data_IF_282002001677
#
_entry.id   IF_282002001677
#
_cell.length_a   1.000
_cell.length_b   1.000
_cell.length_c   1.000
_cell.angle_alpha   90.00
_cell.angle_beta   90.00
_cell.angle_gamma   90.00
#
_symmetry.space_group_name_H-M   'P 1'
#
loop_
_entity.id
_entity.type
_entity.pdbx_description
1 polymer ?
#
# COMPACT_ATOMS: atom_id res chain seq x y z
N UNK A 1 19.07 19.63 3.07
CA UNK A 1 17.85 20.61 3.92
C UNK A 1 16.67 21.40 3.30
N UNK A 2 16.00 21.68 4.16
CA UNK A 2 15.08 22.39 3.04
C UNK A 2 15.70 23.87 3.01
N UNK A 3 15.42 24.31 1.63
CA UNK A 3 15.82 25.75 1.18
C UNK A 3 18.06 25.26 0.68
N UNK A 4 17.96 26.28 -0.22
CA UNK A 4 19.48 26.46 -0.25
C UNK A 4 20.70 26.39 0.28
N UNK A 5 21.60 26.63 0.02
CA UNK A 5 22.90 26.51 1.41
C UNK A 5 22.93 27.82 2.52
N UNK A 6 21.81 28.47 2.06
CA UNK A 6 21.66 29.26 3.11
C UNK A 6 21.18 28.43 4.10
N UNK A 7 21.42 28.78 5.82
CA UNK A 7 20.37 28.70 6.93
C UNK A 7 19.78 29.48 7.22
N UNK A 8 18.50 29.67 7.02
CA UNK A 8 17.81 30.26 7.49
C UNK A 8 16.85 29.98 8.64
N UNK A 9 17.38 31.03 9.93
CA UNK A 9 16.35 30.71 11.44
C UNK A 9 15.37 31.48 11.47
N UNK A 10 14.09 30.33 11.41
CA UNK A 10 13.08 30.53 11.40
C UNK A 10 11.70 30.38 12.64
N UNK A 11 11.30 31.60 13.22
CA UNK A 11 10.36 31.38 14.17
C UNK A 11 9.09 30.82 14.27
N UNK A 12 8.65 29.93 14.60
CA UNK A 12 7.28 29.60 14.80
C UNK A 12 6.08 30.97 14.45
N UNK A 13 6.00 31.81 15.15
CA UNK A 13 5.33 33.06 14.87
C UNK A 13 5.53 33.47 13.48
N UNK A 14 6.93 33.89 12.52
CA UNK A 14 7.13 34.49 11.05
C UNK A 14 7.07 33.52 10.37
N UNK A 15 6.50 31.80 10.34
CA UNK A 15 6.39 30.85 9.46
C UNK A 15 4.17 31.20 9.38
N UNK A 16 3.98 31.25 10.17
CA UNK A 16 2.38 31.77 10.59
C UNK A 16 1.88 32.93 9.72
N UNK A 17 2.97 34.01 9.48
CA UNK A 17 2.45 35.14 8.48
C UNK A 17 2.92 34.84 7.12
N UNK A 18 3.71 34.08 7.16
CA UNK A 18 4.17 34.31 5.58
C UNK A 18 2.59 33.62 4.98
N UNK A 19 2.81 34.13 3.24
CA UNK A 19 1.63 33.81 2.28
C UNK A 19 1.82 31.91 1.94
N UNK A 20 0.51 31.21 2.28
CA UNK A 20 0.76 29.55 1.64
C UNK A 20 1.30 29.41 0.09
N UNK A 21 0.91 30.85 -0.78
CA UNK A 21 1.37 30.81 -2.23
C UNK A 21 3.04 30.73 -2.40
N UNK A 22 3.80 31.47 -1.36
CA UNK A 22 5.24 31.38 -1.13
C UNK A 22 5.51 29.29 -0.85
N UNK A 23 5.03 29.15 0.26
CA UNK A 23 4.93 27.86 0.69
C UNK A 23 4.97 26.87 -0.51
N UNK A 24 3.66 26.55 -1.33
CA UNK A 24 3.74 25.96 -2.37
C UNK A 24 4.54 26.28 -3.38
N UNK A 25 5.21 27.47 -3.52
CA UNK A 25 5.94 27.08 -4.58
C UNK A 25 7.62 27.04 -4.26
N UNK A 26 8.09 26.97 -2.80
CA UNK A 26 8.90 26.03 -2.52
C UNK A 26 8.78 24.47 -2.79
N UNK A 27 7.75 23.84 -2.18
CA UNK A 27 7.30 22.72 -2.40
C UNK A 27 7.04 22.07 -4.13
N UNK A 28 6.98 23.23 -4.94
CA UNK A 28 6.40 22.86 -6.69
C UNK A 28 7.99 22.74 -6.39
N UNK A 29 9.58 23.34 -6.62
CA UNK A 29 10.49 23.36 -6.45
C UNK A 29 11.33 21.94 -6.05
N UNK A 30 11.22 21.78 -5.05
CA UNK A 30 11.30 20.46 -4.21
C UNK A 30 11.05 19.04 -5.12
N UNK A 31 9.47 19.72 -5.04
CA UNK A 31 8.76 18.26 -6.23
C UNK A 31 10.08 18.02 -7.69
N UNK A 32 9.96 19.21 -8.62
CA UNK A 32 10.60 19.49 -9.41
C UNK A 32 12.25 18.44 -9.51
N UNK A 33 13.03 19.21 -8.73
CA UNK A 33 14.37 18.95 -8.35
C UNK A 33 14.15 17.50 -7.95
N UNK A 34 13.64 16.57 -7.23
CA UNK A 34 13.61 15.36 -6.63
C UNK A 34 13.36 14.46 -7.78
N UNK A 35 11.81 15.05 -8.19
CA UNK A 35 11.02 13.70 -9.42
C UNK A 35 10.69 14.26 -10.71
N UNK A 36 10.95 15.36 -10.98
CA UNK A 36 10.74 16.00 -12.67
C UNK A 36 12.28 16.53 -12.66
N UNK A 37 13.68 16.11 -12.55
CA UNK A 37 14.90 16.49 -13.22
C UNK A 37 14.85 15.18 -14.82
N UNK A 38 15.42 15.66 -15.57
CA UNK A 38 16.12 14.95 -17.00
C UNK A 38 17.04 14.08 -16.04
N UNK A 39 18.30 13.06 -16.62
CA UNK A 39 18.50 11.97 -16.15
C UNK A 39 19.94 12.52 -15.80
N UNK A 40 20.04 13.87 -16.54
CA UNK A 40 21.87 15.12 -15.88
C UNK A 40 21.33 15.98 -14.69
N UNK A 41 20.17 15.50 -14.13
CA UNK A 41 19.52 16.26 -12.95
C UNK A 41 19.67 17.92 -13.28
N UNK A 42 19.26 17.91 -14.51
CA UNK A 42 18.36 19.37 -14.73
C UNK A 42 16.78 19.67 -14.69
N UNK A 43 16.17 20.27 -13.50
CA UNK A 43 15.30 20.32 -13.36
C UNK A 43 14.14 20.97 -14.72
N UNK A 44 13.07 20.36 -14.76
CA UNK A 44 11.89 20.30 -15.72
C UNK A 44 11.14 22.08 -15.30
N UNK A 45 11.73 22.82 -15.18
CA UNK A 45 10.85 23.96 -15.02
C UNK A 45 9.77 24.12 -16.00
N UNK A 46 9.33 23.76 -17.07
CA UNK A 46 8.36 24.07 -18.17
C UNK A 46 7.01 23.45 -17.20
N UNK A 47 7.41 22.54 -17.01
CA UNK A 47 6.31 21.78 -15.44
C UNK A 47 5.47 22.13 -14.21
N UNK A 48 6.08 23.57 -13.96
CA UNK A 48 6.06 24.23 -12.80
C UNK A 48 4.63 24.33 -12.61
N UNK A 49 4.02 24.94 -14.00
CA UNK A 49 2.77 25.77 -13.38
C UNK A 49 1.78 24.71 -13.58
N UNK A 50 1.69 23.40 -13.92
CA UNK A 50 0.97 21.93 -14.11
C UNK A 50 1.53 21.26 -12.39
N UNK A 51 2.49 21.07 -12.15
CA UNK A 51 2.72 20.43 -11.04
C UNK A 51 2.19 21.31 -9.84
N UNK A 52 2.30 22.41 -10.19
CA UNK A 52 1.88 23.95 -8.85
C UNK A 52 0.39 23.66 -8.61
N UNK A 53 -0.35 23.13 -9.09
CA UNK A 53 -1.93 23.02 -9.74
C UNK A 53 -2.27 21.60 -8.52
N UNK A 54 -1.42 20.73 -8.90
CA UNK A 54 -1.45 19.38 -8.43
C UNK A 54 -1.10 19.82 -6.68
N UNK A 55 -0.10 20.64 -6.39
CA UNK A 55 0.24 20.95 -5.31
C UNK A 55 -0.85 21.87 -4.77
N UNK A 56 -1.50 22.73 -5.11
CA UNK A 56 -2.40 23.92 -4.39
C UNK A 56 -3.82 22.26 -4.06
N UNK A 57 -4.14 21.39 -5.07
CA UNK A 57 -5.26 20.48 -4.83
C UNK A 57 -4.54 19.79 -3.31
N UNK A 58 -3.35 19.19 -3.74
CA UNK A 58 -2.80 18.29 -2.49
C UNK A 58 -2.56 18.96 -1.26
N UNK A 59 -2.39 20.43 -0.97
CA UNK A 59 -2.72 21.51 -0.04
C UNK A 59 -3.95 21.55 0.70
N UNK A 60 -4.51 21.93 -0.40
CA UNK A 60 -5.96 21.90 0.19
C UNK A 60 -6.94 20.52 0.78
N UNK A 61 -6.78 19.36 0.09
CA UNK A 61 -7.57 18.18 0.00
C UNK A 61 -7.04 16.81 1.02
N UNK A 62 -5.43 17.74 1.03
CA UNK A 62 -4.95 15.85 1.97
C UNK A 62 -3.85 16.78 3.10
N UNK A 63 -3.85 18.15 3.28
CA UNK A 63 -2.90 18.40 4.61
C UNK A 63 -3.92 19.00 5.63
N UNK A 64 -4.39 18.08 6.46
CA UNK A 64 -5.45 17.97 7.64
C UNK A 64 -4.34 18.61 8.95
N UNK A 65 -5.42 19.67 10.02
CA UNK A 65 -4.75 19.69 10.96
C UNK A 65 -5.57 18.67 12.16
N UNK A 66 -4.84 18.33 13.11
CA UNK A 66 -5.72 17.64 14.08
C UNK A 66 -5.33 18.39 15.57
N UNK A 67 -6.51 18.51 15.61
CA UNK A 67 -7.24 19.77 17.31
C UNK A 67 -7.11 21.06 16.86
N UNK A 68 -6.80 21.80 15.77
CA UNK A 68 -6.33 23.36 15.20
C UNK A 68 -7.32 23.67 14.36
N UNK A 69 -8.20 24.08 14.56
CA UNK A 69 -9.17 25.40 13.83
C UNK A 69 -8.64 26.39 12.63
N UNK A 70 -7.23 26.78 13.17
CA UNK A 70 -6.46 27.78 12.44
C UNK A 70 -5.44 27.29 11.47
N UNK A 71 -5.91 27.47 9.54
CA UNK A 71 -5.44 26.87 8.84
C UNK A 71 -4.09 27.98 8.94
N UNK A 72 -3.55 28.67 9.18
CA UNK A 72 -2.00 29.18 9.14
C UNK A 72 -1.43 28.20 9.29
N UNK A 73 -1.41 27.54 10.68
CA UNK A 73 -0.94 26.01 11.36
C UNK A 73 -0.55 25.35 10.22
N UNK A 74 -1.41 24.99 9.07
CA UNK A 74 -1.18 24.56 7.80
C UNK A 74 0.92 24.27 7.26
N UNK A 75 1.04 25.90 7.32
CA UNK A 75 2.57 26.54 7.17
C UNK A 75 3.87 25.94 8.09
N UNK A 76 2.94 24.91 9.13
CA UNK A 76 4.39 24.45 9.77
C UNK A 76 5.15 23.17 9.03
N UNK A 77 4.53 22.97 8.08
CA UNK A 77 5.07 22.38 7.06
C UNK A 77 6.56 22.99 6.25
N UNK A 78 6.70 24.43 6.23
CA UNK A 78 8.07 24.99 6.35
C UNK A 78 8.93 24.24 7.08
N UNK A 79 8.52 23.19 8.27
CA UNK A 79 9.36 23.01 9.11
C UNK A 79 10.01 21.49 8.53
N UNK A 80 9.11 20.52 7.65
CA UNK A 80 9.21 19.71 7.69
C UNK A 80 10.33 19.26 6.29
N UNK A 81 10.50 18.37 6.00
CA UNK A 81 11.67 17.71 5.17
C UNK A 81 11.19 18.00 3.96
N UNK A 82 11.76 19.10 3.11
CA UNK A 82 11.21 19.16 1.43
C UNK A 82 11.40 17.97 0.49
N UNK A 83 12.58 16.87 1.09
CA UNK A 83 12.46 15.94 0.25
C UNK A 83 11.59 14.94 0.61
N UNK A 84 10.79 14.73 1.87
CA UNK A 84 9.87 13.61 2.40
C UNK A 84 8.66 14.18 1.78
N UNK A 85 8.12 15.53 1.74
CA UNK A 85 7.05 16.21 1.17
C UNK A 85 6.89 15.88 -0.09
N UNK A 86 8.01 15.98 -1.38
CA UNK A 86 8.14 15.79 -2.54
C UNK A 86 8.27 14.66 -2.94
N UNK A 87 8.91 13.24 -2.06
CA UNK A 87 8.20 11.92 -2.23
C UNK A 87 7.10 11.55 -1.69
N UNK A 88 6.03 12.42 -0.85
CA UNK A 88 4.60 11.76 -0.73
C UNK A 88 3.70 12.25 -2.11
N UNK A 89 4.15 13.79 -2.17
CA UNK A 89 3.07 14.32 -3.38
C UNK A 89 3.68 13.26 -4.80
N UNK A 90 4.65 13.15 -5.15
CA UNK A 90 5.19 12.14 -6.09
C UNK A 90 4.60 11.02 -6.19
N UNK A 91 4.31 10.33 -4.85
CA UNK A 91 3.41 8.94 -5.29
C UNK A 91 2.04 9.02 -6.14
N UNK A 92 1.09 10.35 -5.55
CA UNK A 92 -0.05 10.52 -5.57
C UNK A 92 -0.08 10.96 -7.26
N UNK A 93 1.21 11.92 -7.62
CA UNK A 93 1.17 12.12 -9.14
C UNK A 93 1.80 10.74 -10.31
N UNK A 94 0.84 10.03 -10.68
CA UNK A 94 0.95 8.51 -11.89
C UNK A 94 1.08 9.52 -12.80
N UNK A 95 2.22 10.09 -13.78
CA UNK A 95 2.51 10.11 -14.86
C UNK A 95 1.98 8.83 -15.88
N UNK A 96 1.99 7.65 -15.72
CA UNK A 96 1.33 6.25 -16.27
C UNK A 96 -0.04 6.27 -15.91
N UNK A 97 -0.66 5.52 -16.87
CA UNK A 97 -1.87 5.14 -16.47
C UNK A 97 -1.50 3.35 -15.70
N UNK A 98 -2.22 3.61 -14.76
CA UNK A 98 -2.17 2.37 -13.70
C UNK A 98 -2.45 1.51 -14.00
N UNK A 99 -2.57 0.59 -15.05
CA UNK A 99 -3.73 -0.34 -15.46
C UNK A 99 -1.79 -1.46 -15.84
N UNK A 100 -3.16 -3.17 -15.84
CA UNK A 100 -2.14 -4.38 -16.35
C UNK A 100 -1.38 -4.01 -17.46
N UNK A 101 -1.73 -3.01 -18.31
CA UNK A 101 -0.86 -3.16 -19.80
C UNK A 101 0.66 -2.20 -19.69
N UNK A 102 0.42 -1.07 -18.39
CA UNK A 102 2.05 -0.45 -18.06
C UNK A 102 2.77 -1.17 -17.33
N UNK A 103 1.88 -1.72 -16.25
CA UNK A 103 3.14 -2.26 -15.23
C UNK A 103 2.91 -3.54 -15.24
N UNK A 104 4.19 -3.76 -15.01
CA UNK A 104 5.31 -5.09 -15.34
C UNK A 104 5.89 -5.47 -14.24
N UNK A 105 5.83 -7.01 -13.56
CA UNK A 105 6.68 -7.56 -12.53
C UNK A 105 8.23 -7.53 -12.58
N UNK A 106 8.87 -6.90 -11.59
CA UNK A 106 10.23 -7.76 -12.04
C UNK A 106 10.28 -8.52 -11.12
N UNK A 107 10.90 -9.68 -12.00
CA UNK A 107 10.78 -11.12 -11.16
C UNK A 107 12.37 -11.56 -10.59
N UNK A 108 12.14 -11.98 -9.73
CA UNK A 108 13.48 -12.88 -9.11
C UNK A 108 13.98 -13.62 -9.90
N UNK A 109 15.71 -13.40 -10.15
CA UNK A 109 15.91 -13.99 -11.26
C UNK A 109 16.33 -15.55 -10.42
N UNK A 110 16.52 -15.91 -9.42
CA UNK A 110 16.72 -17.52 -9.48
C UNK A 110 15.60 -18.52 -8.89
N UNK A 111 14.11 -17.44 -8.44
CA UNK A 111 12.77 -17.83 -7.61
C UNK A 111 12.14 -17.46 -7.72
N UNK A 112 11.50 -16.91 -9.17
CA UNK A 112 10.49 -16.44 -9.79
C UNK A 112 8.69 -17.09 -9.31
N UNK A 113 9.22 -18.20 -9.00
CA UNK A 113 7.25 -18.68 -8.51
C UNK A 113 7.75 -19.58 -6.94
N UNK A 114 6.87 -18.98 -5.73
CA UNK A 114 6.73 -19.36 -4.51
C UNK A 114 5.48 -20.29 -4.51
N UNK A 115 5.67 -21.45 -3.34
CA UNK A 115 5.32 -22.49 -3.04
C UNK A 115 4.73 -22.65 -1.37
N UNK A 116 3.81 -23.20 -1.24
CA UNK A 116 3.67 -23.40 0.19
C UNK A 116 4.13 -25.06 0.43
N UNK A 117 4.70 -25.71 -0.32
CA UNK A 117 5.03 -27.05 -0.04
C UNK A 117 6.30 -27.49 0.78
N UNK A 118 7.78 -26.00 1.09
CA UNK A 118 7.75 -26.63 1.91
C UNK A 118 8.08 -25.09 3.48
N UNK A 119 6.59 -24.62 3.23
CA UNK A 119 6.26 -24.20 4.90
C UNK A 119 6.28 -25.23 6.14
N UNK A 120 6.85 -25.06 6.82
CA UNK A 120 7.64 -25.88 7.93
C UNK A 120 7.58 -24.63 9.29
N UNK A 121 7.71 -24.77 10.71
CA UNK A 121 7.86 -23.97 11.51
C UNK A 121 7.06 -24.54 12.97
N UNK A 122 7.82 -24.69 14.09
CA UNK A 122 7.20 -24.79 15.65
C UNK A 122 6.84 -24.01 15.89
N UNK A 123 5.77 -23.76 16.62
CA UNK A 123 5.40 -22.88 17.62
C UNK A 123 4.96 -23.09 19.04
N UNK A 124 4.96 -22.58 19.72
CA UNK A 124 4.01 -22.52 21.41
C UNK A 124 2.76 -21.72 21.60
N UNK A 125 2.76 -21.04 20.46
CA UNK A 125 1.64 -20.10 20.59
C UNK A 125 0.17 -21.57 20.39
N UNK A 126 -1.02 -20.95 20.73
CA UNK A 126 -2.26 -21.55 20.63
C UNK A 126 -2.33 -21.67 18.77
N UNK A 127 -2.67 -22.93 18.21
CA UNK A 127 -2.72 -23.25 16.85
C UNK A 127 -4.19 -24.14 17.22
N UNK A 128 -5.24 -23.90 15.80
CA UNK A 128 -6.23 -24.19 15.51
C UNK A 128 -6.20 -25.49 14.10
N UNK A 129 -6.51 -26.52 14.00
CA UNK A 129 -6.29 -27.94 13.09
C UNK A 129 -7.44 -26.80 12.14
N UNK A 130 -6.71 -27.39 10.23
CA UNK A 130 -7.17 -27.45 9.22
C UNK A 130 -7.33 -28.28 8.47
N UNK A 131 -8.42 -28.03 7.22
CA UNK A 131 -8.81 -29.14 6.21
C UNK A 131 -8.44 -28.22 4.97
N UNK A 132 -8.65 -27.28 4.47
CA UNK A 132 -8.47 -26.66 3.34
C UNK A 132 -7.18 -25.68 3.35
N UNK A 133 -6.45 -25.66 4.93
CA UNK A 133 -5.03 -25.19 4.61
C UNK A 133 -4.49 -26.05 4.35
N UNK A 134 -2.81 -25.01 3.30
CA UNK A 134 -1.90 -25.91 2.50
C UNK A 134 -1.02 -26.59 4.22
N UNK A 135 -1.61 -25.87 5.67
CA UNK A 135 -0.45 -26.33 6.64
C UNK A 135 -1.41 -27.03 7.42
N UNK A 136 -1.23 -27.96 8.71
CA UNK A 136 -1.64 -28.78 9.01
C UNK A 136 -2.45 -27.93 10.68
N UNK A 137 -2.08 -26.51 10.86
CA UNK A 137 -2.88 -25.95 11.23
C UNK A 137 -2.42 -24.58 11.33
N UNK A 138 -3.35 -23.60 11.94
CA UNK A 138 -2.71 -22.29 11.73
C UNK A 138 -3.14 -21.47 13.33
N UNK A 139 -1.65 -21.04 12.85
CA UNK A 139 -1.48 -20.17 14.59
C UNK A 139 -2.57 -18.95 14.79
N UNK A 140 -3.09 -19.16 16.11
CA UNK A 140 -4.07 -17.84 16.55
C UNK A 140 -2.88 -16.51 17.21
N UNK A 141 -2.52 -15.82 16.23
CA UNK A 141 -2.07 -14.49 17.01
C UNK A 141 -2.97 -13.45 17.47
N UNK A 142 -4.34 -13.67 16.95
CA UNK A 142 -5.18 -12.91 17.63
C UNK A 142 -6.71 -13.45 17.23
N UNK A 143 -7.78 -12.94 18.27
CA UNK A 143 -8.91 -13.73 18.25
C UNK A 143 -9.75 -13.32 16.39
N UNK A 144 -9.30 -12.14 15.79
CA UNK A 144 -9.41 -11.74 15.00
C UNK A 144 -9.34 -12.94 13.54
N UNK A 145 -7.91 -13.17 13.54
CA UNK A 145 -7.44 -14.29 12.77
C UNK A 145 -7.76 -15.71 12.72
N UNK A 146 -7.98 -16.43 13.95
CA UNK A 146 -8.70 -17.36 14.35
C UNK A 146 -9.99 -17.45 13.76
N UNK A 147 -11.01 -16.14 14.07
CA UNK A 147 -12.42 -15.81 13.27
C UNK A 147 -12.17 -16.54 11.85
N UNK A 148 -10.99 -15.55 11.19
CA UNK A 148 -10.96 -15.76 9.56
C UNK A 148 -10.64 -17.19 9.21
N UNK A 149 -9.81 -17.90 9.78
CA UNK A 149 -9.61 -19.00 9.57
C UNK A 149 -10.35 -19.99 9.75
N UNK A 150 -11.33 -20.11 10.49
CA UNK A 150 -12.67 -21.15 10.25
C UNK A 150 -13.71 -20.52 9.23
N UNK A 151 -13.77 -19.24 9.45
CA UNK A 151 -14.66 -18.50 8.45
C UNK A 151 -14.21 -19.33 7.34
N UNK A 152 -12.94 -19.38 6.62
CA UNK A 152 -12.44 -19.31 5.58
C UNK A 152 -12.63 -21.39 5.09
N UNK A 153 -12.31 -21.86 6.40
CA UNK A 153 -13.18 -23.48 6.24
C UNK A 153 -14.07 -23.81 6.18
N UNK A 154 -15.11 -22.56 6.51
CA UNK A 154 -16.75 -22.98 6.00
C UNK A 154 -17.08 -22.37 4.80
N UNK A 155 -16.74 -21.33 3.95
CA UNK A 155 -16.71 -20.96 2.46
C UNK A 155 -16.44 -21.98 1.78
N UNK A 156 -17.89 -22.25 1.08
CA UNK A 156 -17.63 -23.45 0.00
C UNK A 156 -16.17 -22.77 -1.17
N UNK A 157 -16.51 -21.70 -1.55
CA UNK A 157 -16.14 -21.39 -2.72
C UNK A 157 -14.52 -21.46 -2.23
N UNK A 158 -13.85 -21.09 -1.24
CA UNK A 158 -12.69 -21.50 -0.75
C UNK A 158 -11.98 -22.97 -1.32
N UNK A 159 -11.19 -22.89 -1.83
CA UNK A 159 -10.36 -24.18 -2.10
C UNK A 159 -9.52 -24.67 -1.54
N UNK A 160 -8.34 -23.62 -0.97
CA UNK A 160 -7.40 -23.54 -0.22
C UNK A 160 -6.87 -22.63 0.24
N UNK A 161 -6.33 -22.28 1.44
CA UNK A 161 -5.59 -21.32 2.48
C UNK A 161 -4.35 -21.70 3.14
N UNK A 162 -3.61 -20.33 3.25
CA UNK A 162 -2.24 -20.26 4.24
C UNK A 162 -2.46 -19.32 4.69
N UNK A 163 -2.12 -19.39 5.81
CA UNK A 163 -2.08 -17.91 7.11
C UNK A 163 -0.53 -17.90 6.35
N UNK A 164 0.03 -16.38 5.95
CA UNK A 164 1.35 -16.22 5.89
C UNK A 164 2.89 -16.42 6.95
N UNK A 165 2.26 -17.25 8.01
CA UNK A 165 3.14 -17.15 8.79
C UNK A 165 4.53 -18.31 8.28
N UNK A 166 5.34 -18.50 8.94
CA UNK A 166 6.50 -19.35 8.09
C UNK A 166 6.68 -19.42 6.77
N UNK A 167 5.84 -18.55 5.95
CA UNK A 167 6.20 -18.49 4.69
C UNK A 167 6.90 -17.65 3.94
N UNK A 168 6.86 -16.75 4.28
CA UNK A 168 7.60 -15.15 3.92
C UNK A 168 7.21 -14.56 2.66
N UNK A 169 5.96 -14.68 3.04
CA UNK A 169 5.24 -13.81 1.13
C UNK A 169 5.53 -12.81 1.82
N UNK A 170 5.78 -11.82 0.45
CA UNK A 170 5.88 -10.40 1.02
C UNK A 170 5.90 -9.36 -0.20
N UNK A 171 5.30 -8.39 -0.45
CA UNK A 171 4.69 -7.57 -0.90
C UNK A 171 5.58 -5.98 -0.92
N UNK A 172 6.85 -5.91 -1.83
CA UNK A 172 7.44 -4.73 -1.43
C UNK A 172 6.66 -3.14 -1.77
N UNK A 173 7.29 -2.06 -0.69
CA UNK A 173 6.65 -0.82 -0.21
C UNK A 173 7.38 0.27 -0.46
N UNK A 174 7.10 1.58 -0.66
CA UNK A 174 8.13 2.32 -0.03
C UNK A 174 7.71 3.15 1.11
N UNK A 175 8.25 3.26 2.13
CA UNK A 175 7.51 4.63 3.40
C UNK A 175 8.97 5.32 3.83
N UNK A 176 8.52 6.40 3.77
CA UNK A 176 9.62 7.38 4.33
C UNK A 176 10.80 7.50 3.59
N UNK A 177 10.61 7.05 2.17
CA UNK A 177 11.95 7.47 1.40
C UNK A 177 12.77 5.86 1.63
N UNK A 178 12.36 4.91 2.66
CA UNK A 178 12.90 3.66 2.57
C UNK A 178 12.05 2.56 1.94
N UNK A 179 12.53 1.38 1.11
CA UNK A 179 12.27 0.19 0.98
C UNK A 179 11.86 -0.97 2.22
N UNK A 180 10.81 -1.19 1.74
CA UNK A 180 10.23 -2.36 3.27
C UNK A 180 9.07 -3.30 2.86
N UNK A 181 8.94 -4.31 3.47
CA UNK A 181 7.91 -5.36 3.10
C UNK A 181 7.26 -5.56 4.11
N UNK A 182 5.91 -5.33 2.96
CA UNK A 182 4.99 -6.22 3.76
C UNK A 182 4.26 -7.10 3.55
N UNK A 183 4.03 -7.75 4.95
CA UNK A 183 3.70 -9.30 5.37
C UNK A 183 2.01 -9.26 5.46
N UNK A 184 1.38 -9.68 4.19
CA UNK A 184 -0.23 -9.83 4.87
C UNK A 184 -0.52 -11.16 5.23
N UNK A 185 -1.75 -11.30 6.30
CA UNK A 185 -2.31 -12.11 6.90
C UNK A 185 -2.20 -13.53 6.15
N UNK A 186 -3.32 -13.70 5.09
CA UNK A 186 -3.84 -14.77 4.67
C UNK A 186 -3.40 -15.08 2.97
N UNK A 187 -3.29 -15.67 2.15
CA UNK A 187 -3.57 -15.52 0.93
C UNK A 187 -4.91 -17.23 0.80
N UNK A 188 -5.07 -16.71 -0.07
CA UNK A 188 -6.21 -17.64 -0.66
C UNK A 188 -6.47 -18.01 -1.55
N UNK A 189 -6.96 -19.09 -2.03
CA UNK A 189 -7.30 -19.92 -3.47
C UNK A 189 -8.84 -19.73 -3.52
N UNK A 190 -9.81 -19.41 -4.21
CA UNK A 190 -11.38 -19.66 -4.52
C UNK A 190 -11.49 -19.88 -6.13
N UNK A 191 -13.27 -20.53 -6.03
CA UNK A 191 -13.59 -20.42 -7.57
C UNK A 191 -14.31 -19.25 -7.52
N UNK A 192 -14.10 -18.50 -8.83
CA UNK A 192 -14.90 -17.10 -8.69
C UNK A 192 -16.61 -17.59 -9.29
N UNK A 193 -17.27 -16.48 -9.29
CA UNK A 193 -18.83 -16.54 -10.13
C UNK A 193 -18.65 -17.36 -11.19
N UNK A 194 -17.68 -17.06 -12.10
CA UNK A 194 -17.54 -17.82 -13.58
C UNK A 194 -17.02 -19.17 -13.90
N UNK A 195 -16.60 -19.87 -12.23
CA UNK A 195 -15.69 -20.67 -11.93
C UNK A 195 -14.39 -20.75 -12.07
N UNK A 196 -13.85 -19.79 -12.65
CA UNK A 196 -12.16 -19.60 -12.70
C UNK A 196 -11.54 -19.71 -11.30
N UNK A 197 -10.62 -20.06 -11.40
CA UNK A 197 -9.51 -19.85 -10.09
C UNK A 197 -8.83 -18.68 -9.94
N UNK A 198 -8.92 -18.05 -9.02
CA UNK A 198 -8.23 -16.89 -8.57
C UNK A 198 -7.72 -16.76 -7.04
N UNK A 199 -6.50 -15.85 -6.62
CA UNK A 199 -6.25 -15.49 -5.66
C UNK A 199 -6.56 -14.65 -5.31
N UNK A 200 -6.43 -14.52 -3.50
CA UNK A 200 -7.15 -13.34 -2.27
C UNK A 200 -5.94 -13.19 -1.41
N UNK A 201 -5.34 -12.13 -1.63
CA UNK A 201 -4.98 -11.46 -0.61
C UNK A 201 -5.94 -11.15 0.41
N UNK A 202 -5.54 -11.38 2.04
CA UNK A 202 -6.30 -11.22 3.34
C UNK A 202 -5.62 -10.39 4.00
N UNK A 203 -5.84 -8.82 4.31
CA UNK A 203 -4.99 -8.46 5.71
C UNK A 203 -6.39 -8.16 6.85
N UNK A 204 -6.18 -8.79 7.85
CA UNK A 204 -6.73 -8.41 9.26
C UNK A 204 -6.79 -7.21 9.68
N UNK A 205 -7.42 -6.32 9.57
CA UNK A 205 -6.82 -5.04 9.98
C UNK A 205 -7.67 -4.80 11.88
N UNK A 206 -6.69 -4.43 12.93
CA UNK A 206 -6.71 -3.69 14.03
C UNK A 206 -6.75 -2.65 13.72
N UNK A 207 -7.06 -1.82 14.47
CA UNK A 207 -7.45 -0.14 14.39
C UNK A 207 -5.88 0.59 14.30
N UNK A 208 -4.74 0.22 13.33
CA UNK A 208 -3.42 1.05 12.95
C UNK A 208 -3.36 1.93 12.18
N UNK A 209 -2.81 3.47 12.34
CA UNK A 209 -2.95 4.09 11.39
C UNK A 209 -2.01 3.75 9.73
N UNK A 210 -1.18 2.58 10.23
CA UNK A 210 0.34 2.83 9.41
C UNK A 210 0.11 1.88 8.36
N UNK A 211 -1.37 2.29 7.43
CA UNK A 211 -1.85 1.08 6.30
C UNK A 211 -2.20 1.76 5.54
N UNK A 212 -3.00 2.68 5.06
CA UNK A 212 -2.54 3.55 3.78
C UNK A 212 -1.93 2.99 2.37
N UNK A 213 -0.77 3.07 3.17
CA UNK A 213 0.81 3.50 2.20
C UNK A 213 0.83 1.79 1.86
N UNK A 214 0.74 0.99 2.66
CA UNK A 214 0.61 -0.78 2.20
C UNK A 214 -0.19 -0.76 1.33
N UNK A 215 -1.43 -0.80 1.76
CA UNK A 215 -2.96 -1.36 0.68
C UNK A 215 -2.52 -0.26 -0.59
N UNK A 216 -2.15 1.00 -0.58
CA UNK A 216 -1.84 2.06 -2.02
C UNK A 216 -1.21 1.10 -2.89
N UNK A 217 0.27 0.49 -2.30
CA UNK A 217 1.10 -0.09 -3.09
C UNK A 217 0.54 -1.76 -3.42
N UNK A 218 -0.35 -2.19 -2.76
CA UNK A 218 -0.75 -3.25 -2.79
C UNK A 218 -1.66 -3.03 -4.25
N UNK A 219 -2.85 -2.69 -4.20
CA UNK A 219 -3.55 -1.50 -5.11
C UNK A 219 -3.25 -1.26 -6.53
N UNK A 220 -2.44 -0.41 -6.41
CA UNK A 220 -1.88 0.37 -7.53
C UNK A 220 -0.92 0.36 -7.92
N UNK A 221 0.09 -1.09 -7.65
CA UNK A 221 1.43 -1.41 -8.12
C UNK A 221 1.47 -2.95 -8.05
N UNK A 222 1.34 -3.26 -6.99
CA UNK A 222 1.72 -5.26 -7.04
C UNK A 222 0.25 -5.85 -7.91
N UNK A 223 -0.90 -5.73 -7.38
CA UNK A 223 -1.96 -6.12 -8.16
C UNK A 223 -1.61 -6.24 -9.57
N UNK A 224 -1.86 -4.88 -10.23
CA UNK A 224 -1.46 -4.81 -11.82
C UNK A 224 -0.56 -5.07 -12.09
N UNK A 225 0.62 -5.11 -11.19
CA UNK A 225 2.09 -6.04 -12.21
C UNK A 225 1.55 -7.42 -12.25
N UNK A 226 1.17 -7.75 -11.10
CA UNK A 226 1.30 -9.42 -11.48
C UNK A 226 0.28 -10.27 -12.49
N UNK A 227 -1.11 -9.62 -12.31
CA UNK A 227 -2.53 -9.51 -13.26
C UNK A 227 -2.08 -9.07 -14.57
N UNK A 228 -0.64 -8.34 -14.96
CA UNK A 228 -0.78 -8.25 -16.33
C UNK A 228 0.08 -9.06 -16.58
N UNK A 229 0.70 -10.59 -16.35
CA UNK A 229 1.17 -11.51 -16.48
C UNK A 229 0.86 -12.48 -16.34
N UNK A 230 -0.74 -12.36 -16.13
CA UNK A 230 -1.33 -13.56 -15.61
C UNK A 230 -1.72 -14.99 -16.69
N UNK A 231 -2.00 -14.42 -17.99
CA UNK A 231 -2.01 -15.46 -19.19
C UNK A 231 -1.05 -16.17 -19.37
N UNK A 232 -0.09 -15.35 -19.80
CA UNK A 232 1.14 -15.68 -20.07
C UNK A 232 1.70 -16.40 -19.06
N UNK A 233 1.75 -16.80 -17.72
CA UNK A 233 1.90 -17.76 -16.95
C UNK A 233 0.99 -18.95 -16.23
N UNK A 234 -0.09 -18.78 -17.10
CA UNK A 234 -1.16 -19.24 -16.74
C UNK A 234 -1.81 -19.60 -14.84
N UNK A 235 -1.04 -18.28 -14.28
CA UNK A 235 -1.55 -17.97 -13.43
C UNK A 235 -3.32 -17.91 -13.02
N UNK A 236 -3.80 -17.96 -11.70
CA UNK A 236 -4.98 -17.10 -11.71
C UNK A 236 -5.38 -15.45 -11.16
N UNK A 237 -5.73 -14.76 -11.27
CA UNK A 237 -6.23 -13.19 -10.93
C UNK A 237 -6.21 -13.54 -9.68
N UNK A 238 -5.11 -11.85 -8.87
CA UNK A 238 -4.98 -12.24 -7.63
C UNK A 238 -5.91 -10.60 -7.62
N UNK A 239 -6.78 -10.70 -6.27
CA UNK A 239 -7.35 -9.74 -5.71
C UNK A 239 -6.80 -9.31 -4.23
N UNK A 240 -7.11 -8.02 -3.69
CA UNK A 240 -7.32 -7.78 -2.58
C UNK A 240 -8.07 -7.39 -1.61
N UNK A 241 -8.27 -7.75 -0.22
CA UNK A 241 -8.97 -7.37 0.50
C UNK A 241 -8.83 -7.22 2.01
N UNK A 242 -9.07 -5.42 2.48
CA UNK A 242 -8.61 -5.61 3.70
C UNK A 242 -10.12 -5.78 4.47
N UNK A 243 -9.72 -6.47 6.27
CA UNK A 243 -11.17 -6.98 7.17
C UNK A 243 -10.72 -5.74 7.79
N UNK A 244 -11.75 -4.80 7.86
CA UNK A 244 -11.52 -3.19 8.94
C UNK A 244 -12.99 -4.20 9.67
N UNK A 245 -12.90 -3.07 10.95
CA UNK A 245 -14.46 -2.67 11.73
C UNK A 245 -15.03 -3.54 12.73
N UNK A 246 -15.41 -4.64 12.09
CA UNK A 246 -16.41 -5.83 12.46
C UNK A 246 -15.45 -7.33 12.17
N UNK A 247 -15.18 -7.89 13.13
CA UNK A 247 -15.17 -9.15 13.28
C UNK A 247 -16.76 -10.24 12.84
N UNK A 248 -17.68 -9.79 13.28
CA UNK A 248 -18.40 -10.39 12.93
C UNK A 248 -19.31 -10.64 11.93
N UNK A 249 -19.00 -9.53 10.79
CA UNK A 249 -19.06 -9.74 9.68
C UNK A 249 -18.00 -10.05 8.47
N UNK A 250 -17.07 -10.89 8.89
CA UNK A 250 -16.24 -11.33 8.23
C UNK A 250 -16.29 -12.35 7.02
N UNK A 251 -17.62 -13.13 7.36
CA UNK A 251 -18.42 -14.18 6.95
C UNK A 251 -18.60 -12.98 5.53
N UNK A 252 -19.69 -12.15 5.91
CA UNK A 252 -20.17 -11.37 4.67
C UNK A 252 -18.96 -10.61 4.01
N UNK A 253 -18.29 -9.66 4.56
CA UNK A 253 -16.54 -9.23 3.80
C UNK A 253 -16.56 -10.30 3.09
N UNK A 254 -16.12 -11.61 2.91
CA UNK A 254 -15.06 -12.12 2.11
C UNK A 254 -15.97 -12.76 1.40
N UNK A 255 -17.08 -13.06 1.43
CA UNK A 255 -18.24 -13.71 0.31
C UNK A 255 -17.94 -12.78 -0.22
N UNK A 256 -18.59 -11.27 -0.24
CA UNK A 256 -18.70 -10.35 -1.22
C UNK A 256 -17.58 -10.33 -2.30
N UNK A 257 -16.73 -10.28 -1.43
CA UNK A 257 -15.27 -10.29 -2.27
C UNK A 257 -14.64 -11.02 -2.97
N UNK A 258 -15.02 -12.67 -2.69
CA UNK A 258 -14.88 -13.62 -3.31
C UNK A 258 -16.23 -13.69 -4.90
N UNK A 259 -17.17 -13.08 -4.76
CA UNK A 259 -18.42 -13.01 -5.68
C UNK A 259 -17.81 -11.90 -6.18
N UNK A 260 -17.81 -10.53 -5.75
CA UNK A 260 -17.08 -9.41 -6.97
C UNK A 260 -15.50 -9.93 -7.68
N UNK A 261 -15.13 -10.92 -7.24
CA UNK A 261 -13.69 -10.89 -7.97
C UNK A 261 -14.48 -11.68 -9.38
N UNK A 262 -14.15 -11.03 -10.36
CA UNK A 262 -13.98 -11.70 -11.99
C UNK A 262 -12.99 -12.04 -12.42
#
# INVERSE_FOLDING_TARGET
CPFSPHHETMQVTSVLERRDQELLYLITKELIRYHFADDDHNPRFQLFGDLKKIIEEWYETKVVLLNQSDERYRRLLYFENGKTIADHIARGINPHINTEEYIRPVFNYYNRFGSTKYVSGNTTKETWPTSKSHVNAVVMDSDWEAIAAKTLEEIPEVVSYVKNQFLGFTIPYVKDGKDKLYYPDFLVRHVTPTGETANLIIEISGMSKDKAEKKWFVQNRWLPAVNAVQEKYGLGRWHFIEIANDIRDIRTQLAESIKNNL
#
